data_IF_492046370277
#
_entry.id   IF_492046370277
#
_cell.length_a   1.000
_cell.length_b   1.000
_cell.length_c   1.000
_cell.angle_alpha   90.00
_cell.angle_beta   90.00
_cell.angle_gamma   90.00
#
_symmetry.space_group_name_H-M   'P 1'
#
loop_
_entity.id
_entity.type
_entity.pdbx_description
1 polymer ?
#
# COMPACT_ATOMS: atom_id res chain seq x y z
N UNK A 1 50.92 15.42 -40.33
CA UNK A 1 50.02 14.63 -39.67
C UNK A 1 49.47 14.33 -38.66
N UNK A 2 49.92 15.25 -37.57
CA UNK A 2 49.56 14.99 -36.22
C UNK A 2 48.46 15.83 -35.76
N UNK A 3 48.25 16.93 -36.41
CA UNK A 3 46.92 17.84 -35.80
C UNK A 3 45.80 17.65 -36.11
N UNK A 4 45.56 17.19 -37.24
CA UNK A 4 44.29 16.59 -37.81
C UNK A 4 43.69 15.64 -37.18
N UNK A 5 44.45 14.53 -36.84
CA UNK A 5 44.23 13.16 -36.26
C UNK A 5 43.54 13.67 -34.47
N UNK A 6 44.15 14.70 -33.71
CA UNK A 6 43.77 15.13 -32.84
C UNK A 6 42.22 16.16 -32.85
N UNK A 7 42.27 16.64 -34.04
CA UNK A 7 40.89 17.57 -33.67
C UNK A 7 39.78 16.36 -33.99
N UNK A 8 39.72 15.16 -34.75
CA UNK A 8 38.45 14.26 -34.73
C UNK A 8 38.45 13.62 -33.86
N UNK A 9 39.80 13.25 -33.37
CA UNK A 9 39.28 12.38 -31.73
C UNK A 9 38.70 13.38 -30.44
N UNK A 10 38.75 14.67 -30.62
CA UNK A 10 38.25 15.34 -29.71
C UNK A 10 36.91 15.60 -30.18
N UNK A 11 36.56 15.82 -31.25
CA UNK A 11 35.63 15.91 -31.92
C UNK A 11 34.45 14.61 -31.73
N UNK A 12 35.19 13.44 -31.81
CA UNK A 12 34.61 12.39 -31.52
C UNK A 12 34.11 11.68 -29.72
N UNK A 13 34.67 12.92 -29.18
CA UNK A 13 35.00 12.55 -27.59
C UNK A 13 33.92 13.62 -26.88
N UNK A 14 34.00 14.81 -27.90
CA UNK A 14 32.96 15.40 -27.44
C UNK A 14 31.74 15.29 -27.34
N UNK A 15 31.59 14.99 -29.02
CA UNK A 15 30.26 14.02 -29.60
C UNK A 15 29.22 12.92 -28.56
N UNK A 16 30.48 12.10 -27.98
CA UNK A 16 30.12 11.02 -27.44
C UNK A 16 29.49 11.41 -26.19
N UNK A 17 30.55 11.89 -25.19
CA UNK A 17 30.01 12.91 -23.72
C UNK A 17 29.13 13.84 -23.74
N UNK A 18 28.52 14.56 -24.76
CA UNK A 18 26.84 15.12 -25.34
C UNK A 18 26.39 13.70 -25.29
N UNK A 19 26.02 13.13 -26.59
CA UNK A 19 25.15 11.93 -27.08
C UNK A 19 24.72 11.58 -25.31
N UNK A 20 25.77 11.21 -24.69
CA UNK A 20 25.73 10.34 -23.33
C UNK A 20 25.09 11.01 -22.68
N UNK A 21 25.36 12.49 -22.02
CA UNK A 21 24.67 13.69 -21.33
C UNK A 21 23.09 13.70 -21.70
N UNK A 22 22.84 13.63 -23.13
CA UNK A 22 21.49 13.89 -23.43
C UNK A 22 20.62 12.66 -23.41
N UNK A 23 21.38 11.15 -23.72
CA UNK A 23 20.62 9.93 -23.43
C UNK A 23 20.40 9.67 -22.11
N UNK A 24 21.12 10.49 -20.86
CA UNK A 24 20.74 10.10 -19.73
C UNK A 24 19.22 11.46 -19.36
N UNK A 25 19.56 12.33 -20.14
CA UNK A 25 18.65 13.70 -19.65
C UNK A 25 17.16 12.70 -20.06
N UNK A 26 17.46 12.66 -21.38
CA UNK A 26 15.85 11.74 -22.25
C UNK A 26 15.41 10.59 -21.56
N UNK A 27 16.12 9.94 -21.02
CA UNK A 27 15.70 8.74 -20.34
C UNK A 27 15.53 8.87 -18.90
N UNK A 28 15.70 10.09 -18.10
CA UNK A 28 15.13 10.67 -16.53
C UNK A 28 14.19 11.28 -17.49
N UNK A 29 13.91 11.75 -18.01
CA UNK A 29 12.44 12.60 -18.88
C UNK A 29 11.25 11.32 -18.92
N UNK A 30 11.92 10.34 -20.14
CA UNK A 30 11.07 9.06 -20.11
C UNK A 30 10.40 8.41 -18.73
N UNK A 31 11.54 8.18 -17.84
CA UNK A 31 11.37 7.73 -16.47
C UNK A 31 10.33 8.45 -15.71
N UNK A 32 10.78 10.28 -15.79
CA UNK A 32 9.45 11.15 -14.92
C UNK A 32 8.44 10.82 -15.66
N UNK A 33 8.22 10.95 -16.85
CA UNK A 33 6.99 10.90 -17.68
C UNK A 33 6.14 9.39 -17.48
N UNK A 34 7.09 8.73 -17.33
CA UNK A 34 6.07 7.40 -16.74
C UNK A 34 5.39 7.33 -15.59
N UNK A 35 6.45 7.87 -14.63
CA UNK A 35 5.71 8.58 -13.56
C UNK A 35 4.58 9.20 -13.39
N UNK A 36 4.45 9.99 -13.86
CA UNK A 36 3.46 11.15 -13.88
C UNK A 36 2.34 10.90 -14.57
N UNK A 37 2.05 9.51 -15.76
CA UNK A 37 0.98 9.15 -15.81
C UNK A 37 0.24 8.12 -15.10
N UNK A 38 0.71 7.69 -14.10
CA UNK A 38 -0.25 7.47 -12.89
C UNK A 38 -0.75 8.62 -12.19
N UNK A 39 -0.56 9.50 -12.35
CA UNK A 39 -1.46 10.62 -11.50
C UNK A 39 -2.46 11.08 -12.35
N UNK A 40 -2.10 11.05 -13.41
CA UNK A 40 -3.91 11.35 -14.59
C UNK A 40 -5.12 10.98 -14.76
N UNK A 41 -5.33 9.89 -13.64
CA UNK A 41 -6.47 8.91 -14.04
C UNK A 41 -7.39 8.83 -12.55
N UNK A 42 -6.83 9.48 -11.70
CA UNK A 42 -7.37 9.80 -9.99
C UNK A 42 -8.40 10.50 -10.24
N UNK A 43 -8.41 11.42 -11.26
CA UNK A 43 -9.29 12.82 -10.62
C UNK A 43 -10.38 12.74 -11.53
N UNK A 44 -11.30 11.91 -11.34
CA UNK A 44 -12.86 11.94 -11.94
C UNK A 44 -13.75 10.68 -11.80
N UNK A 45 -14.09 10.54 -10.74
CA UNK A 45 -15.32 10.16 -10.15
C UNK A 45 -15.41 11.10 -8.11
N UNK A 46 -16.37 11.90 -8.48
CA UNK A 46 -16.69 12.53 -6.53
C UNK A 46 -17.39 13.53 -6.66
N UNK A 47 -18.43 13.37 -7.85
CA UNK A 47 -19.74 14.87 -7.69
C UNK A 47 -21.21 13.80 -7.94
N UNK A 48 -21.64 13.69 -6.72
CA UNK A 48 -23.30 14.06 -6.23
C UNK A 48 -23.37 14.05 -4.84
N UNK A 49 -24.18 14.86 -4.28
CA UNK A 49 -24.35 15.34 -3.29
C UNK A 49 -25.13 14.12 -2.47
N UNK A 50 -25.56 14.39 -1.26
CA UNK A 50 -26.91 14.76 -0.74
C UNK A 50 -26.53 15.45 0.91
N UNK A 51 -27.46 16.06 1.05
CA UNK A 51 -27.54 16.84 2.09
C UNK A 51 -28.36 16.09 3.71
N UNK A 52 -27.39 15.99 4.89
CA UNK A 52 -28.29 17.54 5.70
C UNK A 52 -28.84 16.61 6.76
N UNK A 53 -28.71 16.36 7.81
CA UNK A 53 -29.19 16.82 9.05
C UNK A 53 -28.69 16.75 10.43
N UNK A 54 -28.64 17.82 11.25
CA UNK A 54 -27.78 17.73 12.68
C UNK A 54 -28.57 17.83 13.51
N UNK A 55 -28.50 17.45 14.94
CA UNK A 55 -28.99 18.25 16.04
C UNK A 55 -28.89 16.80 17.04
N UNK A 56 -28.35 16.31 17.90
CA UNK A 56 -27.73 16.80 19.39
C UNK A 56 -28.54 16.41 20.67
N UNK A 57 -27.69 15.62 21.21
CA UNK A 57 -27.86 15.39 22.82
C UNK A 57 -28.87 14.54 23.46
N UNK A 58 -27.94 13.61 24.16
CA UNK A 58 -27.79 13.55 26.01
C UNK A 58 -29.13 12.45 26.33
N UNK A 59 -28.42 11.60 27.10
CA UNK A 59 -28.90 11.23 28.97
C UNK A 59 -28.13 9.61 29.10
N UNK A 60 -27.24 9.17 29.38
CA UNK A 60 -26.55 9.30 30.64
C UNK A 60 -27.56 7.68 31.66
N UNK A 61 -26.77 6.91 31.25
CA UNK A 61 -26.83 6.32 32.82
C UNK A 61 -27.55 4.70 33.21
N UNK A 62 -26.94 3.98 33.71
CA UNK A 62 -26.83 2.68 34.49
C UNK A 62 -27.74 1.54 33.67
N UNK A 63 -26.92 0.15 34.49
CA UNK A 63 -27.94 -1.10 34.56
C UNK A 63 -27.23 -2.29 33.98
N UNK A 64 -26.91 -3.05 34.91
CA UNK A 64 -26.56 -4.30 35.37
C UNK A 64 -27.53 -5.02 35.28
N UNK A 65 -26.97 -6.24 34.84
CA UNK A 65 -27.48 -7.90 35.53
C UNK A 65 -29.16 -7.82 35.15
N UNK A 66 -30.08 -8.89 35.31
CA UNK A 66 -29.48 -10.54 35.15
C UNK A 66 -31.08 -11.11 34.88
N UNK A 67 -30.82 -12.52 33.62
CA UNK A 67 -31.42 -13.62 33.75
C UNK A 67 -32.95 -13.68 33.38
N UNK A 68 -33.26 -14.63 32.71
CA UNK A 68 -33.63 -15.69 32.62
C UNK A 68 -35.10 -16.41 31.06
N UNK A 69 -34.26 -17.54 30.87
CA UNK A 69 -35.32 -18.01 29.84
C UNK A 69 -36.21 -19.09 30.88
N UNK A 70 -37.08 -19.55 30.10
CA UNK A 70 -37.40 -20.09 29.16
C UNK A 70 -39.30 -20.30 28.43
N UNK A 71 -39.35 -20.28 26.82
CA UNK A 71 -40.35 -21.32 26.76
C UNK A 71 -40.82 -21.24 25.08
N UNK A 72 -40.32 -22.56 24.64
CA UNK A 72 -41.08 -22.78 22.94
C UNK A 72 -41.98 -22.63 22.60
N UNK A 73 -43.02 -22.86 20.90
CA UNK A 73 -43.41 -23.37 20.33
C UNK A 73 -43.20 -23.25 18.97
N UNK A 74 -43.92 -24.73 18.21
CA UNK A 74 -43.51 -24.79 16.78
C UNK A 74 -44.74 -24.24 16.07
N UNK A 75 -44.25 -24.39 14.25
CA UNK A 75 -45.06 -25.06 13.45
C UNK A 75 -45.19 -23.43 12.34
N UNK A 76 -44.72 -23.87 10.83
CA UNK A 76 -45.13 -24.53 9.90
C UNK A 76 -44.15 -24.41 8.41
N UNK A 77 -44.51 -25.46 7.68
CA UNK A 77 -43.46 -25.28 6.11
C UNK A 77 -44.16 -24.28 5.13
N UNK A 78 -43.66 -24.08 4.45
CA UNK A 78 -43.52 -24.39 2.85
C UNK A 78 -43.15 -23.50 1.88
N UNK A 79 -42.27 -24.43 1.23
CA UNK A 79 -41.88 -24.34 -0.49
C UNK A 79 -41.66 -23.21 -1.45
N UNK A 80 -40.24 -22.85 -1.93
CA UNK A 80 -40.34 -23.11 -3.43
C UNK A 80 -39.12 -22.81 -4.22
N UNK A 81 -38.24 -23.93 -5.07
CA UNK A 81 -37.08 -23.49 -5.75
C UNK A 81 -36.69 -21.99 -5.81
N UNK A 82 -35.35 -22.09 -6.26
CA UNK A 82 -35.05 -21.30 -7.03
C UNK A 82 -33.04 -21.38 -6.95
N UNK A 83 -32.36 -22.36 -7.78
CA UNK A 83 -30.93 -22.60 -8.51
C UNK A 83 -30.62 -21.24 -8.62
N UNK A 84 -29.35 -20.68 -8.33
CA UNK A 84 -28.39 -20.29 -8.55
C UNK A 84 -27.16 -20.48 -8.22
N UNK A 85 -26.46 -21.46 -9.57
CA UNK A 85 -24.62 -20.87 -9.33
C UNK A 85 -23.83 -21.13 -8.38
N UNK A 86 -23.26 -22.33 -8.16
CA UNK A 86 -21.98 -23.04 -7.10
C UNK A 86 -20.98 -22.63 -8.26
N UNK A 87 -20.01 -21.12 -7.52
CA UNK A 87 -18.82 -20.58 -7.75
C UNK A 87 -18.64 -20.62 -6.04
N UNK A 88 -17.90 -21.31 -5.56
CA UNK A 88 -17.44 -21.50 -4.20
C UNK A 88 -15.93 -21.32 -5.02
N UNK A 89 -15.57 -19.81 -4.90
CA UNK A 89 -14.10 -20.01 -4.34
C UNK A 89 -14.16 -19.63 -3.39
N UNK A 90 -14.13 -21.49 -2.77
CA UNK A 90 -13.19 -21.22 -1.29
C UNK A 90 -11.96 -21.24 -1.02
N UNK A 91 -11.42 -20.46 -1.19
CA UNK A 91 -9.71 -19.54 -0.65
C UNK A 91 -10.02 -19.66 0.29
N UNK A 92 -9.04 -20.65 1.85
CA UNK A 92 -8.88 -20.81 2.68
C UNK A 92 -8.39 -19.89 3.56
N UNK A 93 -9.89 -19.18 4.53
CA UNK A 93 -9.58 -18.79 5.80
C UNK A 93 -8.08 -19.08 6.76
N UNK A 94 -7.56 -20.05 6.13
CA UNK A 94 -6.24 -20.63 7.03
C UNK A 94 -5.04 -19.96 5.99
N UNK A 95 -5.24 -19.48 5.20
CA UNK A 95 -3.88 -18.83 4.55
C UNK A 95 -3.61 -17.98 4.84
N UNK A 96 -4.56 -16.76 5.39
CA UNK A 96 -3.62 -15.12 5.66
C UNK A 96 -3.58 -15.31 7.28
N UNK A 97 -3.42 -16.39 8.25
CA UNK A 97 -2.85 -16.50 9.33
C UNK A 97 -1.47 -16.69 9.15
N UNK A 98 -1.20 -17.52 8.21
CA UNK A 98 -0.12 -18.08 8.32
C UNK A 98 1.24 -17.03 7.86
N UNK A 99 0.54 -16.60 7.01
CA UNK A 99 1.44 -15.07 6.41
C UNK A 99 2.05 -14.09 6.78
N UNK A 100 0.97 -13.44 8.09
CA UNK A 100 0.84 -12.76 9.11
C UNK A 100 1.97 -13.38 10.40
N UNK A 101 1.96 -14.87 9.96
CA UNK A 101 2.91 -14.75 11.61
C UNK A 101 4.22 -15.10 10.59
N UNK A 102 4.90 -14.33 9.38
CA UNK A 102 6.09 -14.61 8.86
C UNK A 102 6.41 -13.22 9.06
N UNK A 103 5.92 -12.22 8.69
CA UNK A 103 6.10 -10.95 9.84
C UNK A 103 6.28 -10.41 10.79
N UNK A 104 8.19 -10.19 10.50
CA UNK A 104 8.60 -9.50 12.14
C UNK A 104 8.83 -7.87 11.70
N UNK A 105 8.74 -7.30 12.96
CA UNK A 105 8.58 -6.47 13.11
C UNK A 105 10.38 -5.87 13.66
N UNK A 106 10.87 -5.17 12.63
CA UNK A 106 12.58 -4.86 12.87
C UNK A 106 12.80 -3.69 13.85
N UNK A 107 11.88 -2.70 13.66
CA UNK A 107 12.27 -1.44 14.24
C UNK A 107 11.15 -0.97 13.85
N UNK A 108 10.21 -0.06 14.82
CA UNK A 108 8.75 0.54 14.82
C UNK A 108 8.85 2.08 15.62
N UNK A 109 8.69 2.97 14.74
CA UNK A 109 8.33 4.32 15.59
C UNK A 109 6.98 4.83 15.25
N UNK A 110 5.96 4.43 15.72
CA UNK A 110 4.41 4.85 15.69
C UNK A 110 3.76 3.90 16.52
N UNK A 111 2.42 4.60 16.51
CA UNK A 111 1.62 3.98 17.52
C UNK A 111 1.12 3.02 17.04
N UNK A 112 0.55 2.04 18.22
CA UNK A 112 0.53 0.48 18.21
C UNK A 112 -0.83 0.21 17.38
N UNK A 113 -2.13 0.81 17.68
CA UNK A 113 -3.04 1.12 16.16
C UNK A 113 -2.50 1.51 14.62
N UNK A 114 -1.38 1.63 14.45
CA UNK A 114 -0.85 2.24 13.26
C UNK A 114 -0.19 1.29 12.71
N UNK A 115 0.51 0.49 13.61
CA UNK A 115 1.62 -0.53 13.83
C UNK A 115 1.13 -1.77 12.80
N UNK A 116 -0.14 -2.15 13.89
CA UNK A 116 -1.28 -3.15 13.45
C UNK A 116 -1.65 -3.20 11.62
N UNK A 117 -1.96 -1.73 11.88
CA UNK A 117 -2.41 -1.90 10.44
C UNK A 117 -1.41 -1.79 9.18
N UNK A 118 -0.30 -1.84 9.86
CA UNK A 118 1.09 -1.22 8.57
C UNK A 118 1.19 -2.81 8.34
N UNK A 119 1.22 -4.44 9.29
CA UNK A 119 1.26 -5.18 9.44
C UNK A 119 0.40 -5.51 8.57
N UNK A 120 -0.64 -5.35 8.91
CA UNK A 120 -2.34 -6.01 8.12
C UNK A 120 -2.06 -5.53 6.72
N UNK A 121 -2.03 -4.39 6.11
CA UNK A 121 -1.41 -4.56 4.75
C UNK A 121 -0.32 -4.90 4.12
N UNK A 122 0.50 -4.78 5.01
CA UNK A 122 2.02 -5.90 4.49
C UNK A 122 1.78 -7.12 4.62
N UNK A 123 0.89 -7.67 5.15
CA UNK A 123 0.47 -9.00 5.11
C UNK A 123 -0.34 -9.19 3.46
N UNK A 124 -1.46 -8.59 3.56
CA UNK A 124 -2.54 -8.94 2.44
C UNK A 124 -1.50 -8.61 1.40
N UNK A 125 -0.40 -7.43 0.75
CA UNK A 125 0.10 -6.94 -0.54
C UNK A 125 1.24 -8.54 -0.47
N UNK A 126 1.89 -8.92 0.48
CA UNK A 126 2.56 -9.65 0.02
C UNK A 126 1.80 -10.94 -0.10
N UNK A 127 0.63 -11.27 -0.04
CA UNK A 127 -0.39 -12.36 -0.38
C UNK A 127 -0.50 -12.47 -1.87
N UNK A 128 -1.14 -10.95 -2.22
CA UNK A 128 -1.47 -10.70 -3.57
C UNK A 128 -0.40 -10.62 -4.84
N UNK A 129 1.01 -9.80 -4.25
CA UNK A 129 2.07 -9.70 -4.93
C UNK A 129 2.99 -10.30 -5.05
N UNK A 130 3.59 -10.77 -5.86
CA UNK A 130 5.14 -11.11 -5.72
C UNK A 130 5.97 -10.49 -6.17
N UNK A 131 6.36 -9.42 -6.79
CA UNK A 131 6.87 -8.05 -7.49
C UNK A 131 6.93 -7.15 -6.32
N UNK A 132 8.03 -6.93 -5.96
CA UNK A 132 8.34 -5.99 -5.14
C UNK A 132 8.11 -4.55 -5.43
N UNK A 133 7.77 -3.81 -6.21
CA UNK A 133 7.76 -2.71 -6.75
C UNK A 133 5.38 -2.55 -6.45
N UNK A 134 4.74 -4.29 -6.71
CA UNK A 134 3.45 -3.76 -6.57
C UNK A 134 3.07 -3.78 -5.11
N UNK A 135 3.94 -4.27 -4.38
CA UNK A 135 3.88 -5.01 -2.66
C UNK A 135 3.73 -3.48 -2.02
N UNK A 136 5.21 -2.26 -2.85
CA UNK A 136 5.45 -1.77 -1.99
C UNK A 136 4.43 -0.49 -2.46
N UNK A 137 3.63 -0.14 -3.73
CA UNK A 137 2.63 0.40 -4.28
C UNK A 137 1.43 0.24 -3.61
N UNK A 138 0.72 -0.97 -3.87
CA UNK A 138 0.00 -1.45 -2.92
C UNK A 138 -0.18 -1.13 -1.24
N UNK A 139 0.74 -1.26 -0.63
CA UNK A 139 1.36 -0.70 1.21
C UNK A 139 0.99 1.12 1.05
N UNK A 140 1.39 1.36 0.02
CA UNK A 140 1.68 3.06 0.33
C UNK A 140 0.52 3.36 -0.26
N UNK A 141 -0.33 2.97 -0.96
CA UNK A 141 -1.68 3.79 -1.32
C UNK A 141 -2.66 3.08 -0.43
N UNK A 142 -2.69 2.24 0.34
CA UNK A 142 -3.69 1.66 1.35
C UNK A 142 -3.10 2.83 2.68
N UNK A 143 -1.67 3.68 3.03
CA UNK A 143 -1.62 4.24 3.84
C UNK A 143 -2.03 5.68 3.51
N UNK A 144 -1.96 5.88 2.70
CA UNK A 144 -1.75 7.38 2.00
C UNK A 144 -3.70 7.44 1.73
N UNK A 145 -4.67 6.56 2.17
CA UNK A 145 -5.78 6.81 1.72
C UNK A 145 -6.61 6.67 3.64
N UNK A 146 -5.46 5.85 3.98
CA UNK A 146 -5.95 6.03 5.67
C UNK A 146 -5.20 6.90 6.63
N UNK A 147 -4.33 6.78 6.34
CA UNK A 147 -3.27 8.29 6.47
C UNK A 147 -3.24 9.52 6.19
N UNK A 148 -3.30 10.73 6.20
CA UNK A 148 -2.89 11.63 5.61
C UNK A 148 -1.47 11.47 4.77
N UNK A 149 -1.32 12.35 3.56
CA UNK A 149 -0.32 11.60 2.84
C UNK A 149 0.73 12.75 3.02
N UNK A 150 1.97 12.35 2.02
CA UNK A 150 2.26 11.56 1.48
C UNK A 150 3.10 10.74 2.19
N UNK A 151 3.15 9.15 2.09
CA UNK A 151 3.41 7.86 2.69
C UNK A 151 4.60 7.22 1.32
N UNK A 152 5.91 6.75 2.49
CA UNK A 152 7.35 6.51 1.10
C UNK A 152 7.27 4.90 1.60
N UNK A 153 7.36 4.26 0.59
CA UNK A 153 7.36 2.66 0.89
C UNK A 153 8.48 2.14 -0.28
N UNK A 154 9.15 1.29 0.17
CA UNK A 154 10.67 0.42 -0.03
C UNK A 154 9.99 -0.52 0.53
N UNK A 155 10.78 -1.78 -0.98
CA UNK A 155 10.55 -3.55 -1.00
C UNK A 155 11.70 -3.61 -1.24
N UNK A 156 12.77 -4.73 -1.16
CA UNK A 156 13.69 -5.40 -1.45
C UNK A 156 14.17 -6.35 -0.48
N UNK A 157 15.17 -7.36 -1.08
CA UNK A 157 15.90 -8.21 -0.10
C UNK A 157 17.61 -7.64 0.47
N UNK A 158 18.50 -6.76 -0.25
CA UNK A 158 19.38 -6.38 0.03
C UNK A 158 19.85 -5.21 -0.07
N UNK A 159 19.36 -4.26 0.99
CA UNK A 159 19.58 -2.83 1.10
C UNK A 159 19.67 -2.46 2.45
N UNK A 160 20.16 -1.10 2.38
CA UNK A 160 20.65 0.04 3.62
C UNK A 160 19.70 1.09 3.22
N UNK A 161 19.25 1.36 4.45
CA UNK A 161 18.57 2.90 4.55
C UNK A 161 18.95 3.88 5.53
N UNK A 162 19.40 5.01 4.71
CA UNK A 162 18.99 6.17 5.76
C UNK A 162 18.26 7.20 5.33
N UNK A 163 17.51 7.45 6.34
CA UNK A 163 15.93 8.24 5.48
C UNK A 163 15.76 9.06 6.84
N UNK A 164 15.45 10.45 6.62
CA UNK A 164 14.49 11.43 7.53
C UNK A 164 13.25 11.31 7.76
N UNK A 165 13.05 10.92 8.66
CA UNK A 165 11.63 10.80 9.05
C UNK A 165 10.88 11.61 9.49
N UNK A 166 9.54 11.71 9.62
CA UNK A 166 8.49 12.57 10.63
C UNK A 166 8.55 11.54 11.74
N UNK A 167 8.12 12.11 12.90
CA UNK A 167 8.06 11.20 14.36
C UNK A 167 7.02 10.59 14.29
N UNK A 168 6.70 9.19 14.83
CA UNK A 168 5.89 7.95 14.95
C UNK A 168 5.39 7.88 13.73
N UNK A 169 5.82 8.31 12.63
CA UNK A 169 5.60 7.62 11.14
C UNK A 169 6.68 7.00 10.55
N UNK A 170 7.16 6.05 10.99
CA UNK A 170 8.32 4.94 10.72
C UNK A 170 7.64 3.23 10.80
N UNK A 171 8.26 2.17 10.11
CA UNK A 171 8.46 1.21 10.63
C UNK A 171 8.84 -0.29 9.20
N UNK A 172 9.62 -0.48 9.66
CA UNK A 172 10.68 -1.57 9.29
C UNK A 172 9.92 -2.80 9.60
N UNK A 173 9.48 -3.70 8.40
CA UNK A 173 9.19 -5.33 8.82
C UNK A 173 10.13 -6.18 7.58
N UNK A 174 10.57 -7.52 8.34
CA UNK A 174 11.12 -8.06 7.50
C UNK A 174 9.93 -9.62 6.93
N UNK A 175 9.79 -10.00 5.98
CA UNK A 175 8.90 -11.39 5.39
C UNK A 175 10.17 -12.08 4.81
N UNK A 176 10.41 -13.27 5.38
CA UNK A 176 11.01 -13.89 4.24
C UNK A 176 12.49 -13.35 4.46
N UNK A 177 13.24 -13.21 3.48
CA UNK A 177 14.29 -12.43 2.81
C UNK A 177 13.89 -10.96 2.25
N UNK A 178 12.65 -10.62 2.49
CA UNK A 178 11.98 -9.50 2.09
C UNK A 178 12.04 -8.68 3.11
N UNK A 179 13.16 -7.14 2.91
CA UNK A 179 12.63 -6.01 3.86
C UNK A 179 11.96 -4.91 3.19
N UNK A 180 10.70 -4.66 4.12
CA UNK A 180 9.65 -3.66 3.93
C UNK A 180 9.78 -2.41 4.50
N UNK A 181 10.22 -1.25 4.18
CA UNK A 181 10.06 0.09 5.22
C UNK A 181 9.22 1.14 4.57
N UNK A 182 8.69 1.34 5.84
CA UNK A 182 7.36 2.81 5.24
C UNK A 182 7.54 3.27 6.14
N UNK A 183 7.18 4.82 5.41
CA UNK A 183 7.47 5.91 6.13
C UNK A 183 7.13 7.44 5.66
N UNK A 184 7.27 8.29 6.57
CA UNK A 184 6.77 9.63 5.68
C UNK A 184 7.67 10.38 6.15
N UNK A 185 8.09 11.40 5.27
CA UNK A 185 9.38 12.30 5.15
C UNK A 185 8.59 13.78 5.93
N UNK A 186 9.51 14.40 6.85
CA UNK A 186 9.18 16.04 7.23
C UNK A 186 9.06 17.00 6.02
#
# INVERSE_FOLDING_TARGET
>A
SSAASTDVLVSILIGGLTALRIYSVIGAVFFYNKVRKRKGEQKHISSSNNEGSDIQISKNVNGYASTSSPKSHKIGRNTTERRAFSLTATSSVADEETISSELKVQAAEMPLHMQKAAIKCASQACHIFTTEKHIAESIKQDFDSQFKPTWHCIVGRNWGSCVTHSKHCYIRLLYKDLTILLYKSS
#
